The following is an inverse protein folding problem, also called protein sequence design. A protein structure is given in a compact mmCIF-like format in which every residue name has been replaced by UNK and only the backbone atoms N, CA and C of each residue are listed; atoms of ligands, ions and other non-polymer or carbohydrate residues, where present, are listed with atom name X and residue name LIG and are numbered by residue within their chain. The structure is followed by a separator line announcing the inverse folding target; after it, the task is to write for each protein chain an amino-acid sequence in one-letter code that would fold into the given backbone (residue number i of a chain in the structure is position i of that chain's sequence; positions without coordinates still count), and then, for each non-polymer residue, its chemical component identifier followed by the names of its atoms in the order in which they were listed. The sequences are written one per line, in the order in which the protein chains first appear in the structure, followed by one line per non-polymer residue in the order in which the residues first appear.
data_IF_613133885358
#
_entry.id   IF_613133885358
#
_cell.length_a   1.000
_cell.length_b   1.000
_cell.length_c   1.000
_cell.angle_alpha   90.00
_cell.angle_beta   90.00
_cell.angle_gamma   90.00
#
_symmetry.space_group_name_H-M   'P 1'
#
loop_
_entity.id
_entity.type
_entity.pdbx_description
1 polymer ?
#
# COMPACT_ATOMS: atom_id res chain seq x y z
N UNK A 1 -19.69 -16.72 -61.80
CA UNK A 1 -19.34 -17.26 -63.49
C UNK A 1 -17.62 -16.72 -63.60
N UNK A 2 -16.52 -17.54 -64.06
CA UNK A 2 -16.81 -19.21 -64.12
C UNK A 2 -15.31 -19.77 -62.85
N UNK A 3 -15.47 -21.23 -63.09
CA UNK A 3 -14.76 -21.93 -62.22
C UNK A 3 -14.08 -22.30 -63.33
N UNK A 4 -12.80 -22.10 -63.87
CA UNK A 4 -11.81 -22.89 -64.57
C UNK A 4 -10.79 -23.93 -63.55
N UNK A 5 -11.17 -25.15 -63.39
CA UNK A 5 -10.34 -26.24 -63.32
C UNK A 5 -9.73 -26.42 -64.82
N UNK A 6 -8.70 -26.51 -64.71
CA UNK A 6 -7.67 -26.95 -65.61
C UNK A 6 -6.92 -28.27 -64.74
N UNK A 7 -7.23 -28.89 -65.33
CA UNK A 7 -7.14 -30.69 -64.95
C UNK A 7 -5.48 -31.13 -65.72
N UNK A 8 -4.69 -32.00 -65.02
CA UNK A 8 -3.29 -31.98 -65.11
C UNK A 8 -3.55 -33.53 -65.95
N UNK A 9 -3.37 -34.11 -66.92
CA UNK A 9 -2.89 -35.10 -67.95
C UNK A 9 -1.72 -35.43 -67.84
N UNK A 10 -1.36 -36.31 -67.34
CA UNK A 10 0.35 -36.96 -67.47
C UNK A 10 0.13 -37.60 -68.72
N UNK A 11 0.96 -37.31 -69.55
CA UNK A 11 1.26 -37.93 -70.63
C UNK A 11 2.72 -38.68 -70.67
N UNK A 12 3.12 -40.03 -70.71
CA UNK A 12 4.32 -40.21 -70.57
C UNK A 12 5.08 -40.59 -72.36
N UNK A 13 6.32 -40.21 -72.29
CA UNK A 13 6.90 -40.03 -73.59
C UNK A 13 7.69 -39.16 -74.00
N UNK A 14 9.18 -39.64 -73.73
CA UNK A 14 10.02 -39.40 -74.46
C UNK A 14 10.20 -38.07 -75.77
N UNK A 15 10.81 -36.76 -75.07
CA UNK A 15 12.03 -36.46 -75.67
C UNK A 15 12.23 -34.62 -75.39
N UNK A 16 13.18 -34.38 -74.97
CA UNK A 16 13.40 -32.87 -74.65
C UNK A 16 12.68 -31.69 -75.10
N UNK A 17 11.68 -31.49 -74.45
CA UNK A 17 11.20 -29.87 -74.45
C UNK A 17 10.82 -29.77 -72.78
N UNK A 18 11.96 -29.58 -71.58
CA UNK A 18 10.42 -29.27 -70.22
C UNK A 18 10.11 -28.28 -70.80
N UNK A 19 8.72 -27.63 -71.46
CA UNK A 19 7.91 -26.51 -71.80
C UNK A 19 7.61 -26.54 -70.41
N UNK A 20 8.30 -25.13 -69.19
CA UNK A 20 7.87 -24.91 -68.14
C UNK A 20 6.92 -24.16 -68.40
N UNK A 21 5.51 -24.12 -68.97
CA UNK A 21 4.45 -23.89 -68.43
C UNK A 21 4.24 -23.39 -67.35
N UNK A 22 4.69 -21.66 -67.64
CA UNK A 22 4.71 -21.39 -66.39
C UNK A 22 3.03 -21.18 -66.50
N UNK A 23 2.18 -21.60 -65.72
CA UNK A 23 0.97 -21.29 -65.47
C UNK A 23 1.03 -20.20 -64.33
N UNK A 24 0.98 -19.29 -64.80
CA UNK A 24 0.62 -17.83 -64.39
C UNK A 24 -0.57 -18.01 -63.25
N UNK A 25 -0.35 -18.66 -61.80
CA UNK A 25 -1.74 -18.88 -61.11
C UNK A 25 -1.77 -17.25 -60.53
N UNK A 26 -2.86 -17.08 -61.51
CA UNK A 26 -3.39 -15.61 -60.90
C UNK A 26 -4.32 -15.80 -59.49
N UNK A 27 -3.42 -15.62 -58.53
CA UNK A 27 -3.87 -15.45 -56.79
C UNK A 27 -4.57 -14.04 -56.75
N UNK A 28 -5.67 -14.17 -57.33
CA UNK A 28 -6.91 -12.83 -56.86
C UNK A 28 -6.32 -12.53 -55.66
N UNK A 29 -5.88 -11.27 -55.41
CA UNK A 29 -5.59 -10.98 -53.73
C UNK A 29 -6.90 -10.84 -53.35
N UNK A 30 -6.60 -11.58 -52.07
CA UNK A 30 -7.58 -11.55 -50.94
C UNK A 30 -7.65 -11.56 -49.80
N UNK A 31 -8.16 -10.01 -48.67
CA UNK A 31 -7.72 -10.50 -47.25
C UNK A 31 -8.84 -11.56 -46.74
N UNK A 32 -7.61 -11.44 -45.76
CA UNK A 32 -8.52 -12.48 -44.69
C UNK A 32 -9.22 -11.64 -43.43
N UNK A 33 -10.06 -12.34 -42.72
CA UNK A 33 -10.71 -11.33 -41.96
C UNK A 33 -9.98 -10.52 -40.96
N UNK A 34 -10.34 -9.18 -40.97
CA UNK A 34 -9.26 -8.25 -40.60
C UNK A 34 -9.04 -8.06 -38.49
N UNK A 35 -7.79 -8.10 -38.41
CA UNK A 35 -7.40 -8.26 -36.88
C UNK A 35 -8.11 -6.76 -36.51
N UNK A 36 -8.62 -6.26 -35.22
CA UNK A 36 -8.93 -5.00 -35.32
C UNK A 36 -8.29 -4.72 -34.09
N UNK A 37 -8.03 -3.20 -33.72
CA UNK A 37 -7.79 -3.02 -32.19
C UNK A 37 -8.57 -3.04 -31.56
N UNK A 38 -8.50 -2.57 -29.87
CA UNK A 38 -9.10 -2.69 -28.76
C UNK A 38 -10.18 -1.49 -28.80
N UNK A 39 -11.39 -2.24 -29.29
CA UNK A 39 -12.64 -0.94 -29.08
C UNK A 39 -13.06 -0.93 -30.85
N UNK A 40 -12.81 -1.64 -31.14
CA UNK A 40 -13.35 -1.56 -32.53
C UNK A 40 -14.12 -3.26 -32.79
N UNK A 41 -15.21 -3.43 -33.80
CA UNK A 41 -15.88 -4.75 -33.38
C UNK A 41 -16.39 -4.84 -34.94
N UNK A 42 -16.04 -5.84 -35.69
CA UNK A 42 -16.97 -5.94 -37.16
C UNK A 42 -18.39 -5.71 -36.93
N UNK A 43 -19.60 -5.79 -37.99
CA UNK A 43 -20.26 -5.81 -38.09
C UNK A 43 -20.76 -7.55 -38.31
N UNK A 44 -21.97 -7.43 -38.37
CA UNK A 44 -22.40 -8.92 -38.20
C UNK A 44 -22.26 -9.89 -39.98
N UNK A 45 -21.88 -8.81 -40.97
CA UNK A 45 -21.52 -9.29 -42.07
C UNK A 45 -19.71 -9.77 -42.24
N UNK A 46 -18.77 -9.00 -41.71
CA UNK A 46 -17.69 -9.38 -41.11
C UNK A 46 -16.98 -10.81 -40.95
N UNK A 47 -17.98 -11.17 -40.44
CA UNK A 47 -17.68 -12.49 -38.86
C UNK A 47 -18.46 -13.63 -39.90
N UNK A 48 -18.85 -13.51 -40.74
CA UNK A 48 -19.84 -14.59 -41.48
C UNK A 48 -19.01 -15.50 -42.83
N UNK A 49 -17.88 -14.66 -42.90
CA UNK A 49 -16.73 -15.09 -43.80
C UNK A 49 -14.95 -14.78 -43.57
N UNK A 50 -14.64 -15.86 -43.60
CA UNK A 50 -13.01 -15.48 -43.22
C UNK A 50 -12.09 -15.17 -44.55
N UNK A 51 -12.27 -15.28 -45.69
CA UNK A 51 -11.63 -14.74 -46.89
C UNK A 51 -12.54 -13.53 -47.64
N UNK A 52 -12.19 -12.86 -48.07
CA UNK A 52 -12.31 -11.18 -48.97
C UNK A 52 -12.20 -11.20 -50.02
N UNK A 53 -12.47 -11.00 -51.58
CA UNK A 53 -12.09 -10.66 -52.46
C UNK A 53 -11.56 -9.40 -52.64
N UNK A 54 -10.47 -8.59 -53.53
CA UNK A 54 -10.10 -7.25 -53.61
C UNK A 54 -11.03 -6.17 -53.72
N UNK A 55 -11.72 -5.30 -53.67
CA UNK A 55 -12.91 -4.37 -53.68
C UNK A 55 -14.17 -4.99 -52.52
N UNK A 56 -13.82 -5.99 -51.85
CA UNK A 56 -14.80 -6.06 -50.94
C UNK A 56 -14.58 -5.17 -49.95
N UNK A 57 -16.14 -4.53 -49.25
CA UNK A 57 -15.78 -3.52 -48.07
C UNK A 57 -16.57 -4.19 -46.86
N UNK A 58 -16.28 -3.62 -45.83
CA UNK A 58 -16.78 -4.37 -43.78
C UNK A 58 -17.18 -2.97 -43.49
N UNK A 59 -18.24 -2.91 -42.73
CA UNK A 59 -18.06 -2.25 -41.47
C UNK A 59 -17.70 -2.75 -40.05
N UNK A 60 -17.00 -1.96 -39.59
CA UNK A 60 -16.92 -1.72 -38.42
C UNK A 60 -17.24 -0.22 -37.23
N UNK A 61 -17.30 -0.65 -36.25
CA UNK A 61 -18.22 -0.14 -35.31
C UNK A 61 -17.51 -0.19 -33.95
N UNK A 62 -17.56 1.02 -33.11
CA UNK A 62 -17.07 0.64 -32.09
C UNK A 62 -17.34 0.01 -30.99
N UNK A 63 -16.54 -1.04 -30.16
CA UNK A 63 -17.17 -1.95 -29.71
C UNK A 63 -18.03 -1.41 -28.22
N UNK A 64 -18.53 -2.56 -27.20
CA UNK A 64 -19.17 -2.26 -26.32
C UNK A 64 -18.03 -1.45 -25.02
N UNK A 65 -18.39 -0.34 -24.82
CA UNK A 65 -17.89 0.49 -23.71
C UNK A 65 -17.05 1.41 -24.37
N UNK A 66 -17.31 1.82 -26.08
CA UNK A 66 -17.22 2.86 -26.90
C UNK A 66 -17.85 3.38 -27.37
N UNK A 67 -17.44 4.61 -27.64
CA UNK A 67 -18.19 5.40 -28.32
C UNK A 67 -17.62 6.54 -29.52
N UNK A 68 -18.60 6.13 -30.41
CA UNK A 68 -17.58 6.89 -32.06
C UNK A 68 -17.76 8.60 -31.49
N UNK A 69 -16.20 8.60 -32.10
CA UNK A 69 -16.01 10.60 -32.28
C UNK A 69 -16.10 11.19 -33.71
N UNK A 70 -15.55 10.48 -34.38
CA UNK A 70 -15.92 11.08 -35.85
C UNK A 70 -15.08 9.85 -37.31
N UNK A 71 -15.10 10.03 -38.31
CA UNK A 71 -14.72 9.38 -39.52
C UNK A 71 -15.96 8.09 -40.08
N UNK A 72 -15.43 7.42 -40.99
CA UNK A 72 -16.12 6.30 -41.68
C UNK A 72 -15.91 5.50 -40.81
N UNK A 73 -16.79 4.33 -40.72
CA UNK A 73 -17.01 2.74 -40.31
C UNK A 73 -16.49 1.87 -41.46
N UNK A 74 -16.09 2.17 -43.15
CA UNK A 74 -15.91 0.86 -43.99
C UNK A 74 -14.58 1.01 -44.04
N UNK A 75 -14.12 0.11 -44.23
CA UNK A 75 -12.99 -0.42 -44.59
C UNK A 75 -12.46 -1.67 -46.08
N UNK A 76 -12.07 -1.18 -46.65
CA UNK A 76 -11.86 -1.93 -48.02
C UNK A 76 -10.92 -2.64 -48.19
N UNK A 77 -11.31 -4.07 -49.19
CA UNK A 77 -9.65 -4.85 -48.93
C UNK A 77 -9.68 -4.66 -50.63
N UNK A 78 -8.20 -3.96 -50.10
CA UNK A 78 -7.29 -3.23 -51.60
C UNK A 78 -6.10 -4.31 -51.64
N UNK A 79 -5.96 -5.33 -52.73
CA UNK A 79 -4.59 -5.56 -53.08
C UNK A 79 -4.42 -6.77 -52.21
N UNK A 80 -4.99 -7.63 -51.51
CA UNK A 80 -5.14 -8.46 -50.19
C UNK A 80 -4.92 -7.61 -49.10
N UNK A 81 -4.55 -6.31 -48.75
CA UNK A 81 -4.32 -5.44 -47.28
C UNK A 81 -5.90 -4.78 -47.36
N UNK A 82 -6.21 -4.53 -45.83
CA UNK A 82 -7.21 -3.78 -45.25
C UNK A 82 -6.69 -2.56 -45.52
N UNK A 83 -7.87 -1.57 -45.71
CA UNK A 83 -7.25 0.08 -45.79
C UNK A 83 -7.54 0.42 -44.18
N UNK A 84 -6.52 1.10 -43.92
CA UNK A 84 -6.78 1.67 -42.38
C UNK A 84 -8.21 2.33 -41.81
N UNK A 85 -9.08 1.82 -40.85
CA UNK A 85 -10.08 2.81 -40.41
C UNK A 85 -10.51 4.25 -40.09
N UNK A 86 -11.01 5.01 -40.61
CA UNK A 86 -10.88 6.25 -40.37
C UNK A 86 -11.71 6.66 -38.99
N UNK A 87 -12.57 6.03 -38.83
CA UNK A 87 -13.28 5.48 -37.94
C UNK A 87 -12.22 5.68 -36.56
N UNK A 88 -12.84 6.72 -35.56
CA UNK A 88 -12.48 7.12 -33.72
C UNK A 88 -12.80 6.53 -33.01
N UNK A 89 -12.89 5.83 -31.92
CA UNK A 89 -13.51 5.52 -30.86
C UNK A 89 -12.42 5.97 -29.76
N UNK A 90 -13.39 6.36 -28.73
CA UNK A 90 -12.87 6.72 -27.26
C UNK A 90 -14.25 5.82 -26.09
N UNK A 91 -12.94 5.88 -25.02
CA UNK A 91 -14.02 4.50 -23.87
C UNK A 91 -14.66 5.61 -23.47
N UNK A 92 -16.01 4.91 -23.26
CA UNK A 92 -17.53 5.77 -22.58
C UNK A 92 -16.49 6.37 -20.89
N UNK A 93 -16.97 7.14 -20.31
CA UNK A 93 -16.93 7.57 -19.15
C UNK A 93 -17.94 7.16 -18.07
N UNK A 94 -17.92 6.99 -17.72
CA UNK A 94 -18.81 6.36 -16.32
C UNK A 94 -19.18 7.23 -15.44
N UNK A 95 -18.72 8.35 -15.77
CA UNK A 95 -18.49 9.87 -14.74
C UNK A 95 -18.20 9.16 -13.09
N UNK A 96 -19.01 10.13 -12.14
CA UNK A 96 -18.50 10.27 -10.73
C UNK A 96 -18.67 8.85 -10.48
N UNK A 97 -17.72 8.49 -9.62
CA UNK A 97 -18.30 7.26 -8.76
C UNK A 97 -19.73 7.29 -7.80
N UNK A 98 -19.79 8.46 -7.70
CA UNK A 98 -20.84 8.72 -6.51
C UNK A 98 -19.97 9.47 -5.22
N UNK A 99 -20.36 10.10 -4.23
CA UNK A 99 -20.39 10.15 -2.90
C UNK A 99 -20.11 9.54 -2.03
N UNK A 100 -19.31 8.77 -1.24
CA UNK A 100 -19.38 7.92 0.22
C UNK A 100 -19.27 9.22 0.95
N UNK A 101 -20.08 8.79 1.71
CA UNK A 101 -20.61 9.28 3.16
C UNK A 101 -19.64 8.88 4.19
N UNK A 102 -18.86 9.70 5.03
CA UNK A 102 -17.91 9.43 5.72
C UNK A 102 -16.84 8.70 5.63
N UNK A 103 -16.31 8.59 4.19
CA UNK A 103 -15.35 8.46 3.09
C UNK A 103 -15.00 8.62 1.75
N UNK A 104 -14.37 8.08 0.91
CA UNK A 104 -14.68 8.78 -0.13
C UNK A 104 -13.62 7.38 -1.29
N UNK A 105 -13.91 7.68 -2.58
CA UNK A 105 -13.59 6.86 -3.61
C UNK A 105 -11.63 7.11 -4.19
N UNK A 106 -10.99 6.19 -4.00
CA UNK A 106 -9.68 5.96 -4.75
C UNK A 106 -9.91 6.34 -6.55
N UNK A 107 -9.61 7.25 -7.10
CA UNK A 107 -10.27 7.29 -8.34
C UNK A 107 -8.94 7.68 -9.17
N UNK A 108 -7.87 7.33 -9.15
CA UNK A 108 -6.41 7.27 -9.35
C UNK A 108 -6.20 6.50 -10.94
N UNK A 109 -6.89 5.62 -10.92
CA UNK A 109 -7.46 4.83 -11.71
C UNK A 109 -7.99 5.22 -13.28
N UNK A 110 -8.92 6.62 -12.69
CA UNK A 110 -9.63 7.16 -13.70
C UNK A 110 -11.15 6.38 -13.53
N UNK A 111 -12.21 7.16 -14.59
CA UNK A 111 -13.65 6.92 -14.61
C UNK A 111 -13.99 6.39 -15.71
N UNK A 112 -13.40 5.51 -16.83
CA UNK A 112 -13.41 5.69 -18.41
C UNK A 112 -13.77 3.89 -18.12
N UNK A 113 -14.41 3.64 -19.45
CA UNK A 113 -14.41 1.86 -19.37
C UNK A 113 -13.52 1.03 -19.14
N UNK A 114 -13.69 -0.07 -18.44
CA UNK A 114 -12.76 -1.02 -17.79
C UNK A 114 -11.97 -0.43 -16.36
N UNK A 115 -12.44 1.14 -15.53
CA UNK A 115 -11.92 1.65 -14.82
C UNK A 115 -12.29 1.11 -13.35
N UNK A 116 -11.76 0.35 -12.29
CA UNK A 116 -12.41 0.36 -10.94
C UNK A 116 -11.94 0.93 -9.79
N UNK A 117 -13.13 1.38 -9.34
CA UNK A 117 -12.39 2.42 -7.91
C UNK A 117 -12.51 1.66 -6.62
N UNK A 118 -12.18 1.86 -5.48
CA UNK A 118 -12.55 1.44 -4.06
C UNK A 118 -12.83 2.30 -3.28
N UNK A 119 -13.77 1.73 -2.69
CA UNK A 119 -14.06 3.01 -1.67
C UNK A 119 -13.27 2.90 0.09
N UNK A 120 -13.17 3.95 0.56
CA UNK A 120 -12.10 4.18 1.75
C UNK A 120 -13.31 4.37 2.79
N UNK A 121 -12.98 4.30 4.03
CA UNK A 121 -13.65 5.08 4.88
C UNK A 121 -13.03 6.19 5.43
N UNK A 122 -13.42 7.17 6.37
CA UNK A 122 -12.59 7.95 7.44
C UNK A 122 -12.39 7.27 8.51
N UNK A 123 -11.16 7.46 9.33
CA UNK A 123 -11.01 6.59 10.87
C UNK A 123 -11.81 6.51 11.19
N UNK A 124 -12.11 5.94 12.61
CA UNK A 124 -13.34 4.58 12.91
C UNK A 124 -14.39 4.96 12.08
N UNK A 125 -14.82 4.83 11.01
CA UNK A 125 -15.68 4.12 10.08
C UNK A 125 -15.50 2.81 9.56
N UNK A 126 -16.16 1.64 9.41
CA UNK A 126 -16.02 0.69 8.75
C UNK A 126 -16.83 0.54 7.28
N UNK A 127 -16.60 0.33 6.33
CA UNK A 127 -17.31 -0.28 5.11
C UNK A 127 -18.64 -1.07 5.17
N UNK A 128 -19.73 -0.95 4.46
CA UNK A 128 -21.18 -1.47 4.25
C UNK A 128 -21.53 -1.48 3.24
N UNK A 129 -21.53 -2.70 2.60
CA UNK A 129 -21.56 -3.38 1.30
C UNK A 129 -20.33 -3.30 0.43
N UNK A 130 -20.92 -3.33 -1.33
CA UNK A 130 -19.23 -3.64 -2.06
C UNK A 130 -18.56 -2.13 -1.70
N UNK A 131 -17.25 -2.77 -0.97
CA UNK A 131 -15.89 -1.65 -1.61
C UNK A 131 -15.64 -1.04 -2.38
N UNK A 132 -16.12 -1.84 -3.74
CA UNK A 132 -15.22 -1.20 -5.46
C UNK A 132 -16.29 -0.99 -5.92
N UNK A 133 -16.62 -0.23 -7.42
CA UNK A 133 -17.38 -0.17 -8.14
C UNK A 133 -16.32 -0.15 -9.75
N UNK A 134 -17.26 -0.89 -10.77
CA UNK A 134 -16.44 -0.94 -12.21
C UNK A 134 -17.16 -0.41 -13.34
N UNK A 135 -16.57 0.38 -13.76
CA UNK A 135 -17.00 1.14 -15.45
C UNK A 135 -17.20 0.33 -16.24
N UNK A 136 -18.27 0.10 -16.34
CA UNK A 136 -19.24 -0.72 -17.66
C UNK A 136 -19.65 -0.11 -18.69
N UNK A 137 -19.98 -0.48 -19.45
CA UNK A 137 -20.56 -0.06 -21.12
C UNK A 137 -21.78 0.60 -20.60
N UNK A 138 -22.55 0.42 -19.67
CA UNK A 138 -23.53 0.90 -19.24
C UNK A 138 -23.65 1.83 -17.77
N UNK A 139 -22.71 1.86 -17.63
CA UNK A 139 -22.10 2.36 -16.17
C UNK A 139 -21.39 2.33 -15.03
N UNK A 140 -21.31 2.76 -13.47
CA UNK A 140 -20.51 2.13 -12.80
C UNK A 140 -21.17 0.97 -12.33
N UNK A 141 -20.80 -0.17 -11.91
CA UNK A 141 -21.39 -1.20 -11.55
C UNK A 141 -21.76 -0.94 -9.86
N UNK A 142 -22.75 -1.85 -9.23
CA UNK A 142 -22.81 -1.49 -7.56
C UNK A 142 -23.34 -0.33 -7.55
N UNK A 143 -24.20 -0.27 -5.93
CA UNK A 143 -24.29 1.18 -5.51
C UNK A 143 -23.45 1.61 -4.30
N UNK A 144 -22.97 2.56 -4.16
CA UNK A 144 -21.95 3.69 -3.73
C UNK A 144 -22.14 2.87 -2.15
N UNK A 145 -21.33 2.47 -1.67
CA UNK A 145 -21.12 2.27 -0.50
C UNK A 145 -21.36 2.82 0.57
N UNK A 146 -21.43 2.41 2.06
CA UNK A 146 -21.53 3.55 3.11
C UNK A 146 -20.75 3.09 4.23
N UNK A 147 -20.13 4.06 4.93
CA UNK A 147 -19.27 4.47 5.97
C UNK A 147 -20.05 4.30 7.12
N UNK A 148 -20.17 3.14 8.21
CA UNK A 148 -20.90 3.16 9.23
C UNK A 148 -19.94 3.88 10.11
N UNK A 149 -19.97 4.29 11.38
CA UNK A 149 -19.03 4.70 12.45
C UNK A 149 -19.26 3.30 13.43
N UNK A 150 -17.84 2.75 13.52
CA UNK A 150 -17.23 2.10 14.34
C UNK A 150 -17.87 1.88 15.97
N UNK A 151 -18.57 0.51 16.05
CA UNK A 151 -18.53 0.41 17.14
C UNK A 151 -17.98 -0.61 18.31
N UNK A 152 -17.28 -0.10 19.57
CA UNK A 152 -17.04 -0.79 20.59
C UNK A 152 -17.90 -2.03 20.79
N UNK A 153 -17.72 -3.15 21.52
CA UNK A 153 -18.48 -4.08 22.70
C UNK A 153 -18.97 -2.98 23.85
N UNK A 154 -19.17 -3.90 25.07
CA UNK A 154 -19.92 -3.96 25.84
C UNK A 154 -18.49 -3.49 26.51
N UNK A 155 -17.80 -2.15 27.64
CA UNK A 155 -16.77 -2.24 28.18
C UNK A 155 -16.41 -2.86 29.14
N UNK A 156 -15.37 -3.70 29.33
CA UNK A 156 -14.90 -4.65 30.17
C UNK A 156 -14.98 -4.27 31.72
N UNK A 157 -15.56 -5.17 32.27
CA UNK A 157 -15.50 -4.92 34.44
C UNK A 157 -13.80 -5.10 34.65
N UNK A 158 -14.38 -4.14 35.47
CA UNK A 158 -12.81 -4.41 36.49
C UNK A 158 -13.10 -4.46 37.77
N UNK A 159 -12.45 -6.05 38.62
CA UNK A 159 -12.39 -6.34 40.06
C UNK A 159 -12.38 -5.07 40.76
N UNK A 160 -13.26 -4.91 42.00
CA UNK A 160 -13.16 -3.64 43.04
C UNK A 160 -13.23 -2.33 42.11
N UNK A 161 -14.22 -2.46 41.00
CA UNK A 161 -14.02 -1.00 40.22
C UNK A 161 -15.18 -1.00 39.36
N UNK A 162 -15.76 0.18 39.02
CA UNK A 162 -16.90 0.57 38.25
C UNK A 162 -16.90 1.22 37.34
N UNK A 163 -17.77 1.62 36.31
CA UNK A 163 -17.97 2.41 35.85
C UNK A 163 -18.68 3.60 36.09
N UNK A 164 -18.04 4.19 36.03
CA UNK A 164 -18.50 6.01 36.43
C UNK A 164 -19.36 7.09 35.51
N UNK A 165 -18.86 6.94 34.22
CA UNK A 165 -19.11 7.86 33.16
C UNK A 165 -18.90 7.07 31.72
N UNK A 166 -19.87 6.68 31.08
CA UNK A 166 -19.98 6.46 29.57
C UNK A 166 -21.33 6.91 28.63
N UNK A 167 -21.19 7.17 27.63
CA UNK A 167 -22.20 7.32 26.90
C UNK A 167 -23.69 6.47 26.87
N UNK A 168 -24.98 7.56 26.42
CA UNK A 168 -26.44 7.03 26.81
C UNK A 168 -26.83 6.22 25.73
N UNK A 169 -26.37 5.00 24.95
CA UNK A 169 -25.66 4.52 23.68
C UNK A 169 -26.01 3.01 24.26
N UNK A 170 -26.46 2.17 23.25
CA UNK A 170 -26.03 0.57 23.53
C UNK A 170 -25.05 0.35 23.68
N UNK A 171 -24.22 0.78 22.49
CA UNK A 171 -22.72 0.47 22.52
C UNK A 171 -21.87 1.63 22.02
N UNK A 172 -20.88 1.96 23.09
CA UNK A 172 -19.71 3.01 22.73
C UNK A 172 -18.99 3.06 21.03
N UNK A 173 -19.53 3.91 20.58
CA UNK A 173 -18.61 4.37 19.41
C UNK A 173 -17.13 4.57 19.48
N UNK A 174 -16.86 4.91 18.01
CA UNK A 174 -15.23 5.41 18.22
C UNK A 174 -15.25 6.96 18.85
N UNK A 175 -14.13 7.11 19.32
CA UNK A 175 -13.72 8.10 20.10
C UNK A 175 -14.68 8.17 21.44
N UNK A 176 -15.90 7.73 21.46
CA UNK A 176 -16.62 7.83 22.95
C UNK A 176 -15.42 7.25 24.24
N UNK A 177 -15.71 8.22 25.16
CA UNK A 177 -14.96 8.00 26.23
C UNK A 177 -15.68 7.16 27.55
N UNK A 178 -15.19 6.54 28.50
CA UNK A 178 -15.36 5.76 29.69
C UNK A 178 -14.74 5.83 30.47
N UNK A 179 -15.09 6.06 31.73
CA UNK A 179 -14.58 6.66 32.79
C UNK A 179 -14.64 5.32 34.06
N UNK A 180 -13.86 4.87 34.43
CA UNK A 180 -13.64 3.64 35.81
C UNK A 180 -13.30 4.90 37.23
N UNK A 181 -13.87 4.09 37.89
CA UNK A 181 -13.39 4.02 39.46
C UNK A 181 -13.81 3.78 40.28
N UNK A 182 -12.37 3.32 41.13
CA UNK A 182 -12.04 2.12 42.07
C UNK A 182 -13.61 2.17 43.26
N UNK A 183 -13.77 1.13 43.37
CA UNK A 183 -14.36 0.58 45.26
C UNK A 183 -13.54 1.37 46.13
N UNK A 184 -14.42 1.71 47.58
CA UNK A 184 -13.53 2.09 48.69
C UNK A 184 -12.44 1.30 48.94
N UNK A 185 -11.33 2.06 49.17
CA UNK A 185 -10.04 1.12 49.93
C UNK A 185 -9.30 0.32 48.82
N UNK A 186 -9.82 0.77 47.42
CA UNK A 186 -9.04 0.45 46.45
C UNK A 186 -8.52 1.49 45.25
N UNK A 187 -7.40 1.72 44.93
CA UNK A 187 -6.67 2.44 43.96
C UNK A 187 -6.34 2.05 42.64
N UNK A 188 -6.37 3.05 41.99
CA UNK A 188 -6.81 3.16 40.15
C UNK A 188 -5.67 2.85 39.72
N UNK A 189 -4.64 1.62 39.08
CA UNK A 189 -3.94 1.78 38.67
C UNK A 189 -3.60 1.64 36.88
N UNK A 190 -3.14 2.81 36.07
CA UNK A 190 -3.40 2.78 34.73
C UNK A 190 -4.11 4.18 34.55
N UNK A 191 -4.54 4.37 33.24
CA UNK A 191 -5.58 5.35 33.06
C UNK A 191 -6.81 5.24 33.19
N UNK A 192 -7.89 6.46 34.05
CA UNK A 192 -9.28 6.61 34.63
C UNK A 192 -9.81 6.26 33.29
N UNK A 193 -9.65 6.66 32.26
CA UNK A 193 -10.13 6.70 31.12
C UNK A 193 -9.88 6.05 30.58
N UNK A 194 -10.92 5.48 29.75
CA UNK A 194 -10.40 4.15 28.01
C UNK A 194 -11.03 5.04 27.22
N UNK A 195 -10.67 4.90 25.77
CA UNK A 195 -11.22 5.46 24.25
C UNK A 195 -11.86 4.34 23.68
N UNK A 196 -12.89 4.11 22.86
CA UNK A 196 -13.24 3.79 21.59
C UNK A 196 -12.12 3.77 20.55
N UNK A 197 -11.49 3.14 20.26
CA UNK A 197 -10.47 3.14 18.67
C UNK A 197 -10.94 2.58 17.86
N UNK A 198 -10.09 3.07 16.84
CA UNK A 198 -10.50 2.79 15.65
C UNK A 198 -10.06 0.93 15.18
N UNK A 199 -10.09 0.28 15.67
CA UNK A 199 -10.48 -1.19 15.41
C UNK A 199 -11.84 -1.29 15.66
N UNK A 200 -12.17 -0.53 16.67
CA UNK A 200 -13.43 -1.32 17.92
C UNK A 200 -13.28 -2.24 18.56
N UNK A 201 -12.14 -1.61 19.38
CA UNK A 201 -11.90 -2.26 20.80
C UNK A 201 -11.06 -1.35 21.61
N UNK A 202 -10.92 -1.43 22.80
CA UNK A 202 -10.34 -0.44 24.08
C UNK A 202 -8.85 -0.53 24.39
N UNK A 203 -8.55 0.26 24.57
CA UNK A 203 -6.99 0.28 24.86
C UNK A 203 -6.60 -0.19 26.18
N UNK A 204 -5.64 0.15 26.77
CA UNK A 204 -5.09 -0.48 28.14
C UNK A 204 -6.28 -0.01 29.35
N UNK A 205 -6.85 -1.16 29.63
CA UNK A 205 -8.08 -1.14 30.91
C UNK A 205 -7.28 -1.09 32.18
N UNK A 206 -7.47 0.23 33.28
CA UNK A 206 -6.70 0.33 34.16
C UNK A 206 -7.25 -1.05 35.09
N UNK A 207 -6.73 -0.93 36.27
CA UNK A 207 -6.99 -2.13 37.49
C UNK A 207 -7.37 -1.56 38.45
N UNK A 208 -8.18 -1.97 39.81
CA UNK A 208 -8.15 -1.35 41.01
C UNK A 208 -7.44 -2.45 41.72
N UNK A 209 -6.54 -2.06 42.86
CA UNK A 209 -5.70 -2.61 43.66
C UNK A 209 -5.92 -2.24 44.95
N UNK A 210 -5.50 -3.25 46.29
CA UNK A 210 -4.80 -2.38 47.32
C UNK A 210 -3.28 -1.87 47.30
N UNK A 211 -3.34 -0.61 48.13
CA UNK A 211 -1.85 0.15 47.37
C UNK A 211 -1.24 -0.62 49.07
N UNK A 212 -0.02 -1.07 48.21
CA UNK A 212 1.02 -2.05 49.31
C UNK A 212 2.80 -1.66 49.52
N UNK A 213 3.03 -0.07 49.93
CA UNK A 213 4.00 0.07 49.91
C UNK A 213 5.41 -0.54 50.35
N UNK A 214 6.37 -0.83 49.53
CA UNK A 214 7.50 -1.57 50.09
C UNK A 214 8.29 -0.87 50.95
N UNK A 215 8.67 -2.21 51.76
CA UNK A 215 9.76 -1.75 53.09
C UNK A 215 10.57 -0.63 52.68
N UNK A 216 11.02 0.58 53.15
CA UNK A 216 12.29 1.57 52.71
C UNK A 216 12.95 1.05 53.35
N UNK A 217 14.43 0.71 52.50
CA UNK A 217 15.73 0.49 52.35
C UNK A 217 16.78 1.45 52.79
N UNK A 218 17.00 1.85 53.92
CA UNK A 218 18.01 3.19 54.41
C UNK A 218 18.93 2.62 54.78
N UNK A 219 20.41 2.42 54.08
CA UNK A 219 21.57 2.30 54.61
C UNK A 219 21.92 3.44 55.71
N UNK A 220 22.76 2.22 57.28
CA UNK A 220 23.17 3.26 58.13
C UNK A 220 21.85 4.33 58.56
N UNK A 221 20.24 3.97 58.37
CA UNK A 221 19.40 4.51 59.35
C UNK A 221 19.01 3.73 60.18
N UNK A 222 17.93 4.19 60.76
CA UNK A 222 17.12 4.21 62.14
C UNK A 222 16.09 4.22 62.06
N UNK A 223 15.10 3.33 62.03
CA UNK A 223 13.80 3.90 61.94
C UNK A 223 13.36 4.17 63.37
N UNK A 224 12.51 5.75 63.31
CA UNK A 224 12.46 6.55 64.56
C UNK A 224 11.41 6.65 64.86
N UNK A 225 9.77 5.69 63.95
CA UNK A 225 8.58 6.37 63.74
C UNK A 225 7.93 5.35 62.62
N UNK A 226 6.81 4.78 62.67
CA UNK A 226 5.69 4.36 62.18
C UNK A 226 5.59 2.31 62.97
N UNK A 227 4.43 2.18 61.99
CA UNK A 227 4.52 0.34 61.85
C UNK A 227 4.85 -0.37 61.84
N UNK A 228 4.83 -1.51 62.28
CA UNK A 228 5.33 -2.82 61.01
C UNK A 228 4.81 -3.00 59.77
N UNK A 229 5.41 -3.02 58.99
CA UNK A 229 4.97 -3.60 57.37
C UNK A 229 3.91 -4.76 57.51
N UNK A 230 2.79 -5.08 56.55
CA UNK A 230 2.78 -4.03 55.62
C UNK A 230 1.92 -2.86 55.34
N UNK A 231 2.69 -2.15 54.33
CA UNK A 231 2.61 -0.87 54.75
C UNK A 231 1.54 -0.25 53.53
N UNK A 232 0.22 0.02 54.23
CA UNK A 232 -0.79 0.18 53.82
C UNK A 232 -0.98 1.87 53.59
N UNK A 233 -2.22 2.37 52.60
CA UNK A 233 -2.38 3.21 52.50
C UNK A 233 -2.28 4.23 53.52
N UNK A 234 -1.81 5.23 53.78
CA UNK A 234 -1.86 6.78 54.74
C UNK A 234 -0.72 5.97 56.18
N UNK A 235 -0.14 4.59 55.81
CA UNK A 235 0.79 4.10 56.78
C UNK A 235 2.42 5.45 56.56
N UNK A 236 2.88 5.91 57.64
CA UNK A 236 3.68 6.18 57.67
C UNK A 236 5.15 5.65 58.38
N UNK A 237 6.06 5.89 58.18
CA UNK A 237 7.45 5.66 58.53
C UNK A 237 8.22 6.56 58.81
N UNK A 238 9.27 6.84 59.44
CA UNK A 238 9.98 7.95 59.83
C UNK A 238 11.82 7.31 60.30
N UNK A 239 12.50 7.82 59.62
CA UNK A 239 14.11 7.24 60.00
C UNK A 239 14.98 8.69 59.99
N UNK A 240 15.84 8.25 61.29
CA UNK A 240 17.11 8.90 61.36
C UNK A 240 17.86 8.25 60.92
N UNK A 241 19.18 8.42 61.07
CA UNK A 241 20.53 8.10 60.96
C UNK A 241 21.60 7.97 62.14
N UNK A 242 22.40 6.35 61.99
CA UNK A 242 23.28 6.20 62.89
C UNK A 242 24.15 7.77 63.40
N UNK A 243 24.67 7.45 64.68
CA UNK A 243 26.18 8.08 64.63
C UNK A 243 27.48 8.76 63.91
N UNK A 244 27.28 9.42 63.32
CA UNK A 244 28.31 10.15 62.22
C UNK A 244 28.13 9.73 60.65
N UNK A 245 26.31 9.62 61.04
CA UNK A 245 26.02 9.90 59.61
C UNK A 245 24.69 11.32 59.90
N UNK A 246 24.73 12.05 58.71
CA UNK A 246 23.42 12.91 58.59
C UNK A 246 22.40 12.91 57.44
N UNK A 247 21.06 12.86 57.85
CA UNK A 247 20.20 12.39 56.68
C UNK A 247 19.69 13.54 55.74
N UNK A 248 20.04 12.80 54.49
CA UNK A 248 19.85 13.69 52.99
C UNK A 248 18.27 13.14 52.92
N UNK A 249 17.04 13.99 52.55
CA UNK A 249 15.67 13.59 51.70
C UNK A 249 14.85 14.21 53.26
N UNK A 250 13.24 13.39 53.10
CA UNK A 250 12.46 13.30 53.69
C UNK A 250 12.76 12.36 55.19
N UNK A 251 12.59 12.85 56.38
CA UNK A 251 12.95 11.58 57.48
C UNK A 251 11.54 11.33 57.66
N UNK A 252 9.95 11.32 56.90
CA UNK A 252 8.96 10.77 56.74
C UNK A 252 8.54 10.32 55.59
N UNK A 253 8.15 9.09 55.30
CA UNK A 253 6.97 8.77 54.06
C UNK A 253 6.39 8.58 54.26
N UNK A 254 5.54 8.46 53.55
CA UNK A 254 3.83 8.37 53.85
C UNK A 254 3.12 7.58 52.60
N UNK A 255 2.63 6.45 52.66
CA UNK A 255 2.05 5.79 51.89
C UNK A 255 0.99 6.11 51.28
N UNK A 256 1.09 6.79 49.77
CA UNK A 256 0.01 7.60 49.02
C UNK A 256 -0.47 6.30 47.92
N UNK A 257 -1.42 6.90 46.89
CA UNK A 257 -2.62 6.20 46.10
C UNK A 257 -1.33 5.32 44.76
N UNK A 258 0.04 6.25 44.70
CA UNK A 258 1.08 5.75 43.40
C UNK A 258 2.46 5.05 44.15
N UNK A 259 2.45 4.97 45.58
CA UNK A 259 3.67 5.15 46.28
C UNK A 259 3.96 5.33 47.10
N UNK A 260 5.48 5.81 47.77
CA UNK A 260 5.78 6.61 49.10
C UNK A 260 5.62 8.03 48.43
N UNK A 261 5.60 8.94 49.43
CA UNK A 261 5.54 10.47 49.05
C UNK A 261 6.57 10.74 49.33
N UNK A 262 7.58 10.58 49.11
CA UNK A 262 9.22 11.22 48.90
C UNK A 262 9.79 9.62 48.23
N UNK A 263 10.95 9.69 47.66
CA UNK A 263 11.79 8.73 47.93
C UNK A 263 12.73 8.38 49.11
N UNK A 264 13.05 7.07 48.99
CA UNK A 264 13.80 6.88 50.48
C UNK A 264 14.97 8.00 50.80
N UNK A 265 14.93 7.88 51.98
CA UNK A 265 16.28 9.03 52.63
C UNK A 265 17.65 8.17 52.56
N UNK A 266 18.56 9.05 52.62
CA UNK A 266 20.22 8.36 52.40
C UNK A 266 20.77 8.88 53.62
N UNK A 267 21.52 8.16 54.43
CA UNK A 267 22.41 8.33 55.23
C UNK A 267 23.85 8.48 55.01
N UNK A 268 24.15 9.91 54.77
CA UNK A 268 25.65 9.80 54.50
C UNK A 268 26.96 10.45 55.26
N UNK A 269 27.80 9.96 55.68
CA UNK A 269 28.80 10.08 56.55
C UNK A 269 29.33 10.88 56.58
N UNK A 270 29.13 11.59 58.20
CA UNK A 270 29.95 12.87 58.21
C UNK A 270 31.07 13.16 57.97
N UNK A 271 31.61 13.88 57.19
CA UNK A 271 33.08 14.36 56.90
C UNK A 271 33.57 15.09 58.12
N UNK A 272 34.46 14.01 58.83
CA UNK A 272 35.01 14.77 60.30
C UNK A 272 36.08 15.97 59.62
N UNK A 273 35.71 17.10 59.20
CA UNK A 273 36.36 18.34 59.14
C UNK A 273 37.71 18.54 60.14
N UNK A 274 38.99 17.42 59.57
CA UNK A 274 40.28 17.94 60.63
C UNK A 274 40.41 19.45 60.46
N UNK A 275 40.43 20.15 61.73
CA UNK A 275 41.10 21.48 61.99
C UNK A 275 42.42 21.85 61.03
N UNK A 276 41.51 22.80 59.98
CA UNK A 276 42.35 23.67 58.63
C UNK A 276 44.03 23.98 59.68
N UNK A 277 44.58 22.79 59.08
CA UNK A 277 45.92 23.94 58.96
C UNK A 277 46.32 24.96 57.53
N UNK A 278 46.12 26.38 57.55
CA UNK A 278 46.78 26.81 56.39
C UNK A 278 48.38 26.65 56.08
N UNK A 279 48.29 25.90 54.93
CA UNK A 279 49.49 26.52 54.39
C UNK A 279 48.96 26.94 53.01
N UNK A 280 49.28 28.25 52.75
CA UNK A 280 50.04 29.02 51.64
C UNK A 280 49.93 28.53 50.57
N UNK A 281 49.11 28.98 49.33
CA UNK A 281 49.65 28.73 47.70
C UNK A 281 51.27 29.32 47.42
N UNK A 282 51.87 28.55 46.00
CA UNK A 282 52.50 29.16 45.87
C UNK A 282 52.50 28.45 44.76
N UNK A 283 52.75 28.91 43.29
CA UNK A 283 52.27 28.63 41.87
C UNK A 283 53.57 27.60 40.97
N UNK A 284 53.56 27.08 39.96
CA UNK A 284 54.18 27.84 38.59
C UNK A 284 53.37 26.59 37.80
N UNK A 285 52.71 26.96 36.25
CA UNK A 285 53.57 27.27 34.50
C UNK A 285 54.39 25.87 34.50
N UNK A 286 53.91 25.58 33.44
CA UNK A 286 53.39 26.51 32.24
C UNK A 286 53.08 25.39 30.68
N UNK A 287 52.61 25.64 29.33
CA UNK A 287 52.98 25.31 27.99
C UNK A 287 53.08 23.89 28.02
N UNK A 288 52.38 23.41 26.51
CA UNK A 288 51.69 23.80 25.48
C UNK A 288 52.29 22.59 24.14
N UNK A 289 52.17 23.16 22.96
CA UNK A 289 52.12 22.48 21.68
C UNK A 289 51.55 21.24 21.57
N UNK A 290 50.34 21.56 20.60
CA UNK A 290 50.16 21.19 19.04
C UNK A 290 51.08 19.83 18.53
N UNK A 291 50.14 19.34 17.77
CA UNK A 291 50.60 18.86 16.17
C UNK A 291 49.98 17.56 15.83
N UNK A 292 48.72 17.14 15.22
CA UNK A 292 48.55 17.37 13.69
C UNK A 292 49.32 15.91 13.37
N UNK A 293 48.88 14.89 12.90
CA UNK A 293 49.01 13.97 11.30
C UNK A 293 48.18 13.88 10.21
N UNK A 294 48.43 12.96 9.42
CA UNK A 294 47.62 13.74 7.73
C UNK A 294 47.42 11.99 7.22
N UNK A 295 47.38 12.05 5.95
CA UNK A 295 46.07 12.00 4.67
C UNK A 295 46.56 10.20 4.39
N UNK A 296 45.68 9.68 3.54
CA UNK A 296 46.01 9.58 1.75
C UNK A 296 44.96 8.88 1.26
N UNK A 297 44.82 8.77 0.09
CA UNK A 297 44.95 7.76 -1.09
C UNK A 297 43.21 7.36 -1.23
N UNK A 298 42.08 7.56 -2.35
CA UNK A 298 42.94 7.52 -3.43
C UNK A 298 42.67 6.18 -4.70
N UNK A 299 42.20 6.43 -6.27
CA UNK A 299 41.81 5.25 -6.66
C UNK A 299 40.96 5.09 -7.81
N UNK A 300 40.98 6.19 -8.82
CA UNK A 300 40.50 5.76 -10.13
C UNK A 300 40.15 4.57 -10.78
N UNK A 301 39.59 3.55 -11.62
CA UNK A 301 39.95 3.39 -12.86
C UNK A 301 39.05 2.94 -13.84
N UNK A 302 38.75 3.32 -15.01
CA UNK A 302 38.05 3.77 -16.42
C UNK A 302 38.58 1.66 -16.65
N UNK A 303 37.61 1.02 -17.57
CA UNK A 303 38.02 0.37 -19.08
C UNK A 303 36.90 0.70 -19.54
N UNK A 304 37.88 0.25 -21.11
CA UNK A 304 36.77 0.36 -22.03
C UNK A 304 37.13 -0.85 -22.87
N UNK A 305 36.45 -0.72 -24.40
CA UNK A 305 36.37 -1.30 -25.73
C UNK A 305 35.93 -2.63 -25.70
N UNK A 306 34.76 -2.94 -26.94
CA UNK A 306 35.51 -4.16 -27.68
C UNK A 306 34.15 -4.66 -28.58
N UNK A 307 33.90 -4.59 -29.58
CA UNK A 307 33.24 -4.55 -31.14
C UNK A 307 33.73 -5.98 -31.63
N UNK A 308 32.54 -6.94 -32.32
CA UNK A 308 32.92 -8.28 -33.02
C UNK A 308 31.81 -8.29 -34.18
N UNK A 309 32.18 -8.18 -35.22
CA UNK A 309 30.76 -8.72 -36.37
C UNK A 309 31.31 -10.09 -36.59
N UNK A 310 30.36 -10.61 -37.36
CA UNK A 310 30.42 -11.99 -37.68
C UNK A 310 29.38 -12.06 -38.50
N UNK A 311 29.33 -12.38 -40.08
CA UNK A 311 28.59 -12.70 -41.23
C UNK A 311 28.53 -14.29 -41.31
N UNK A 312 27.77 -15.40 -41.54
CA UNK A 312 27.59 -16.12 -42.38
C UNK A 312 26.33 -16.89 -43.06
N UNK A 313 26.51 -16.93 -44.29
CA UNK A 313 25.72 -17.58 -45.61
C UNK A 313 25.16 -18.74 -45.38
N UNK A 314 24.01 -18.64 -45.45
CA UNK A 314 23.40 -20.31 -45.73
C UNK A 314 22.29 -19.75 -47.09
N UNK A 315 22.61 -20.77 -48.23
CA UNK A 315 21.80 -21.17 -48.80
C UNK A 315 20.60 -22.37 -48.83
N UNK A 316 19.54 -21.55 -48.98
CA UNK A 316 18.47 -23.32 -48.95
C UNK A 316 17.39 -22.06 -50.01
N UNK A 317 17.55 -23.13 -51.71
CA UNK A 317 16.19 -23.18 -52.51
C UNK A 317 15.39 -22.13 -52.82
N UNK A 318 15.83 -21.42 -53.55
CA UNK A 318 14.85 -20.46 -54.37
C UNK A 318 14.21 -21.58 -55.22
N UNK A 319 12.63 -22.16 -54.92
CA UNK A 319 11.63 -22.80 -55.87
C UNK A 319 11.26 -21.46 -56.28
N UNK A 320 11.88 -20.39 -57.38
CA UNK A 320 10.96 -19.41 -57.88
C UNK A 320 9.95 -19.89 -58.73
N UNK A 321 8.50 -19.91 -58.20
CA UNK A 321 7.25 -19.70 -58.25
C UNK A 321 7.06 -17.69 -58.64
N UNK A 322 7.25 -17.55 -59.82
CA UNK A 322 7.19 -16.38 -60.28
C UNK A 322 5.40 -16.16 -59.97
N UNK A 323 5.17 -15.38 -58.94
CA UNK A 323 4.16 -15.06 -58.47
C UNK A 323 3.95 -13.73 -59.29
N UNK A 324 3.63 -13.02 -60.65
CA UNK A 324 2.71 -12.64 -61.13
C UNK A 324 1.82 -11.48 -60.70
N UNK A 325 1.71 -10.31 -59.99
CA UNK A 325 1.05 -10.23 -59.54
C UNK A 325 -0.11 -8.86 -60.42
N UNK A 326 -0.81 -9.40 -61.06
CA UNK A 326 -2.30 -9.14 -62.02
C UNK A 326 -3.17 -7.32 -61.81
N UNK A 327 -2.20 -6.69 -61.32
CA UNK A 327 -3.32 -5.03 -61.24
C UNK A 327 -4.43 -4.86 -62.08
N UNK A 328 -5.89 -5.14 -61.53
CA UNK A 328 -6.68 -4.76 -62.31
C UNK A 328 -6.33 -2.97 -62.59
N UNK A 329 -6.09 -2.70 -63.58
CA UNK A 329 -6.30 -1.80 -64.07
C UNK A 329 -7.87 -1.23 -64.29
N UNK A 330 -8.81 -0.32 -63.47
CA UNK A 330 -10.32 -0.24 -63.62
C UNK A 330 -10.18 0.78 -64.80
N UNK A 331 -11.12 0.56 -66.04
CA UNK A 331 -11.85 1.55 -66.91
C UNK A 331 -12.80 2.62 -66.39
#
# INVERSE_FOLDING_TARGET
MDMQRIGVSCLSGVSTVILCLVSVICVNAQCERPILEPGFVLTEDGYKKDKFPSGSSLSVKCGEGYSKIRGNSTIVCDDGNWTSPTLKCKKKSCGSPGEVINGYFNSSGGTEFGATVYAHCNQGFEIVGTAYRQCYAFGWTHRVPTCEILKCGDPPEIDNGRIISSPSKEFPEYGDVIEYACEKNYFLFGKAQIVCNENGTYGSIPTCGEINCPPPQVENGIRTGGGPPPYKYKSFVSYGCKLGYTLEGSDQLVCEGDGWSHEFPKCRKDEVIPPRRTSTASPNTSTGATTSSPPVSGGDTHKNIGIACGIAIAVLSLICCVCVYCKNKKG
#
